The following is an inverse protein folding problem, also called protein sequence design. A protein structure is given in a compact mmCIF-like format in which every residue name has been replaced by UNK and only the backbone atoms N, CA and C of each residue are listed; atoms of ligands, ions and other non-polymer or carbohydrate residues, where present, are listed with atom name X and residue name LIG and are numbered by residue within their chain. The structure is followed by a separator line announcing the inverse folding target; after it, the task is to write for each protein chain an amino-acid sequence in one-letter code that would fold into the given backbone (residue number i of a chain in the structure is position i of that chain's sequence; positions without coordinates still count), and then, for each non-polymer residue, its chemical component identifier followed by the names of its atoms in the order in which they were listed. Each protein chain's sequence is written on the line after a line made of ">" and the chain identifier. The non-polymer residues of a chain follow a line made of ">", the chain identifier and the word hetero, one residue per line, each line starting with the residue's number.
data_IF_116643248028
#
_entry.id   IF_116643248028
#
_cell.length_a   1.000
_cell.length_b   1.000
_cell.length_c   1.000
_cell.angle_alpha   90.00
_cell.angle_beta   90.00
_cell.angle_gamma   90.00
#
_symmetry.space_group_name_H-M   'P 1'
#
loop_
_entity.id
_entity.type
_entity.pdbx_description
1 polymer ?
#
# COMPACT_ATOMS: atom_id res chain seq x y z
N UNK A 1 10.84 6.72 -19.94
CA UNK A 1 11.26 8.01 -18.59
C UNK A 1 10.11 8.76 -18.36
N UNK A 2 8.78 9.42 -19.12
CA UNK A 2 8.31 10.04 -18.22
C UNK A 2 6.86 8.86 -17.13
N UNK A 3 6.71 7.80 -17.91
CA UNK A 3 5.79 6.52 -17.25
C UNK A 3 6.61 5.88 -15.60
N UNK A 4 7.78 5.86 -15.99
CA UNK A 4 8.61 5.47 -15.28
C UNK A 4 8.75 5.97 -14.18
N UNK A 5 9.34 7.81 -13.73
CA UNK A 5 9.30 8.79 -12.94
C UNK A 5 7.75 9.10 -12.44
N UNK A 6 6.03 9.03 -12.92
CA UNK A 6 5.36 8.61 -12.67
C UNK A 6 5.29 7.70 -11.65
N UNK A 7 5.35 6.46 -12.18
CA UNK A 7 5.03 5.08 -11.08
C UNK A 7 6.27 5.30 -10.16
N UNK A 8 7.20 5.79 -9.90
CA UNK A 8 8.19 6.13 -8.91
C UNK A 8 7.63 7.11 -7.97
N UNK A 9 7.14 8.12 -8.18
CA UNK A 9 6.06 9.39 -7.69
C UNK A 9 4.81 8.51 -6.62
N UNK A 10 4.11 8.21 -7.93
CA UNK A 10 3.06 7.58 -7.03
C UNK A 10 3.29 6.57 -6.26
N UNK A 11 4.19 5.37 -6.20
CA UNK A 11 4.84 4.51 -5.38
C UNK A 11 5.46 5.58 -3.75
N UNK A 12 6.12 6.60 -4.10
CA UNK A 12 6.40 7.06 -2.96
C UNK A 12 5.31 7.37 -2.59
N UNK A 13 4.49 8.14 -2.56
CA UNK A 13 3.37 8.78 -1.72
C UNK A 13 2.60 7.94 -1.52
N UNK A 14 2.16 6.79 -1.69
CA UNK A 14 1.86 5.73 -0.76
C UNK A 14 2.25 5.14 0.17
N UNK A 15 3.93 4.76 -0.27
CA UNK A 15 4.70 4.60 0.81
C UNK A 15 4.82 5.54 2.23
N UNK A 16 4.84 6.93 1.52
CA UNK A 16 5.65 7.88 2.47
C UNK A 16 4.25 8.75 3.33
N UNK A 17 3.24 8.10 3.11
CA UNK A 17 2.09 8.49 3.76
C UNK A 17 1.32 7.28 4.88
N UNK A 18 2.23 5.92 4.67
CA UNK A 18 1.81 4.97 6.00
C UNK A 18 3.50 5.63 6.79
N UNK A 19 4.38 5.46 6.07
CA UNK A 19 5.80 5.33 6.95
C UNK A 19 5.57 6.67 7.79
N UNK A 20 4.97 8.09 7.14
CA UNK A 20 4.76 8.87 8.41
C UNK A 20 4.69 8.25 10.01
N UNK A 21 3.36 7.37 9.17
CA UNK A 21 2.40 6.92 10.51
C UNK A 21 3.58 5.98 12.03
N UNK A 22 4.12 4.88 11.08
CA UNK A 22 4.81 4.31 11.52
C UNK A 22 6.13 4.01 11.64
N UNK A 23 7.01 5.01 11.58
CA UNK A 23 8.08 5.38 11.66
C UNK A 23 8.16 6.53 12.28
N UNK A 24 7.56 7.69 11.52
CA UNK A 24 7.68 9.42 12.16
C UNK A 24 7.45 9.41 13.09
N UNK A 25 5.72 9.70 13.22
CA UNK A 25 4.89 9.51 14.55
C UNK A 25 5.31 8.55 15.19
N UNK A 26 4.77 7.06 15.57
CA UNK A 26 5.29 5.72 16.07
C UNK A 26 6.44 5.38 16.92
N UNK A 27 7.83 6.10 16.34
CA UNK A 27 8.88 6.20 17.13
C UNK A 27 9.90 6.95 17.01
N UNK A 28 9.61 7.93 16.39
CA UNK A 28 10.28 9.23 16.24
C UNK A 28 11.02 9.19 15.50
N UNK A 29 11.30 8.40 14.42
CA UNK A 29 12.65 7.81 13.58
C UNK A 29 12.62 8.52 12.29
N UNK A 30 12.48 9.98 12.13
CA UNK A 30 12.33 10.53 11.17
C UNK A 30 12.92 10.24 10.05
N UNK A 31 14.36 10.22 10.24
CA UNK A 31 16.08 9.79 9.41
C UNK A 31 15.81 8.37 8.55
N UNK A 32 15.06 7.23 9.23
CA UNK A 32 15.16 6.05 8.98
C UNK A 32 13.68 5.79 8.57
N UNK A 33 12.64 6.32 8.57
CA UNK A 33 11.14 6.92 7.99
C UNK A 33 11.75 7.35 6.18
N UNK A 34 12.78 8.75 6.01
CA UNK A 34 13.62 9.09 4.44
C UNK A 34 13.92 7.94 4.08
N UNK A 35 15.26 6.47 4.84
CA UNK A 35 15.69 6.17 4.37
C UNK A 35 14.60 4.91 4.07
N UNK A 36 14.22 4.52 4.84
CA UNK A 36 12.98 3.80 4.20
C UNK A 36 12.31 4.19 2.78
N UNK A 37 11.76 5.05 3.28
CA UNK A 37 10.81 5.24 1.90
C UNK A 37 11.83 5.42 0.52
N UNK A 38 12.88 6.20 0.20
CA UNK A 38 13.13 6.54 -0.35
C UNK A 38 14.45 5.53 -0.89
N UNK A 39 15.17 4.51 -0.34
CA UNK A 39 15.75 3.84 -0.33
C UNK A 39 15.05 2.35 -0.68
N UNK A 40 14.94 1.19 0.14
CA UNK A 40 13.78 0.43 0.53
C UNK A 40 12.43 0.09 -0.33
N UNK A 41 11.30 0.84 -0.11
CA UNK A 41 10.45 1.23 -1.26
C UNK A 41 10.52 1.69 -2.92
N UNK A 42 12.20 2.34 -2.50
CA UNK A 42 12.74 2.68 -3.92
C UNK A 42 12.89 1.56 -4.92
N UNK A 43 13.73 0.35 -3.64
CA UNK A 43 14.36 -0.53 -5.02
C UNK A 43 12.43 -1.35 -5.08
N UNK A 44 11.64 -1.58 -4.34
CA UNK A 44 10.38 -2.09 -4.70
C UNK A 44 9.96 -1.81 -5.47
N UNK A 45 9.75 -1.00 -5.47
CA UNK A 45 9.08 0.19 -6.83
C UNK A 45 9.40 -0.48 -8.48
N UNK A 46 10.77 -0.07 -7.88
CA UNK A 46 11.44 -0.09 -9.33
C UNK A 46 11.46 -1.60 -10.09
N UNK A 47 11.84 -2.96 -9.19
CA UNK A 47 11.59 -3.84 -9.57
C UNK A 47 9.91 -4.44 -9.62
N UNK A 48 9.15 -3.62 -9.02
CA UNK A 48 7.80 -3.50 -9.59
C UNK A 48 7.59 -3.14 -11.58
N UNK A 49 8.33 -1.85 -11.24
CA UNK A 49 8.26 -1.68 -12.80
C UNK A 49 8.25 -2.19 -13.65
N UNK A 50 9.87 -2.67 -13.19
CA UNK A 50 10.64 -3.92 -14.68
C UNK A 50 9.94 -4.64 -14.21
N UNK A 51 9.18 -5.48 -13.89
CA UNK A 51 8.25 -6.70 -14.06
C UNK A 51 7.18 -6.36 -14.65
N UNK A 52 6.51 -5.81 -14.56
CA UNK A 52 5.24 -5.30 -15.06
C UNK A 52 5.37 -4.61 -16.55
N UNK A 53 6.37 -4.39 -16.61
CA UNK A 53 6.57 -4.09 -18.27
C UNK A 53 7.59 -5.13 -19.07
N UNK A 54 8.13 -5.77 -18.36
CA UNK A 54 8.70 -6.73 -19.27
C UNK A 54 8.35 -8.13 -19.66
N UNK A 55 7.10 -8.17 -19.18
CA UNK A 55 6.38 -9.83 -19.05
C UNK A 55 4.89 -9.81 -19.36
N UNK A 56 4.50 -8.84 -20.07
CA UNK A 56 3.21 -8.43 -20.33
C UNK A 56 1.84 -9.10 -18.95
N UNK A 57 2.97 -9.18 -17.84
CA UNK A 57 2.44 -9.88 -17.28
C UNK A 57 0.67 -9.51 -16.79
N UNK A 58 -0.15 -10.26 -15.99
CA UNK A 58 -1.80 -10.21 -15.83
C UNK A 58 -1.28 -9.57 -14.64
N UNK A 59 -2.26 -8.49 -14.32
CA UNK A 59 -2.24 -7.34 -13.13
C UNK A 59 -2.48 -8.20 -12.02
N UNK A 60 -2.69 -9.36 -12.12
CA UNK A 60 -3.55 -10.65 -10.85
C UNK A 60 -2.20 -11.02 -10.57
N UNK A 61 -1.29 -11.66 -11.24
CA UNK A 61 0.09 -11.88 -11.01
C UNK A 61 1.19 -10.67 -10.25
N UNK A 62 1.01 -9.66 -10.56
CA UNK A 62 1.87 -8.54 -10.33
C UNK A 62 1.19 -8.34 -8.92
N UNK A 63 -0.23 -8.31 -8.40
CA UNK A 63 -0.85 -7.76 -7.02
C UNK A 63 -0.70 -8.85 -6.33
N UNK A 64 -0.67 -10.18 -6.65
CA UNK A 64 -0.48 -11.37 -5.94
C UNK A 64 1.11 -11.43 -5.78
N UNK A 65 2.05 -11.16 -6.14
CA UNK A 65 3.65 -11.42 -5.98
C UNK A 65 4.19 -9.93 -4.98
N UNK A 66 3.98 -8.90 -5.64
CA UNK A 66 4.06 -7.83 -4.57
C UNK A 66 3.79 -7.68 -3.05
N UNK A 67 2.58 -8.27 -3.06
CA UNK A 67 1.28 -8.25 -1.60
C UNK A 67 2.29 -9.57 -0.87
N UNK A 68 2.96 -10.67 -1.62
CA UNK A 68 3.07 -11.52 -1.16
C UNK A 68 4.32 -11.17 -0.23
N UNK A 69 5.42 -11.03 -1.67
CA UNK A 69 7.15 -10.49 -1.22
C UNK A 69 7.12 -8.76 -0.24
N UNK A 70 5.94 -8.16 -0.03
CA UNK A 70 5.90 -7.83 1.00
C UNK A 70 5.43 -7.92 2.44
N UNK A 71 4.88 -8.86 2.39
CA UNK A 71 4.19 -9.52 3.90
C UNK A 71 5.55 -10.64 4.20
N UNK A 72 6.77 -11.49 3.30
CA UNK A 72 7.44 -11.66 3.39
C UNK A 72 8.87 -11.37 4.53
N UNK A 73 8.73 -9.49 4.10
CA UNK A 73 9.78 -8.43 4.36
C UNK A 73 8.67 -8.02 5.85
N UNK A 74 7.84 -8.04 6.29
CA UNK A 74 6.84 -8.16 7.32
C UNK A 74 7.48 -9.26 7.75
N UNK A 75 7.00 -10.35 7.92
CA UNK A 75 7.28 -11.31 8.77
C UNK A 75 9.14 -11.35 9.15
N UNK A 76 9.41 -11.59 8.17
CA UNK A 76 11.16 -11.85 8.17
C UNK A 76 12.29 -10.78 8.48
N UNK A 77 12.05 -9.44 7.98
CA UNK A 77 12.56 -8.25 8.24
C UNK A 77 12.21 -7.38 9.37
N UNK A 78 10.63 -7.49 9.34
CA UNK A 78 10.29 -6.38 10.85
C UNK A 78 10.08 -7.68 11.61
N UNK A 79 9.96 -8.91 11.60
CA UNK A 79 9.33 -9.29 12.86
C UNK A 79 7.99 -9.66 13.00
N UNK A 80 6.94 -8.83 11.94
CA UNK A 80 5.49 -9.25 12.15
C UNK A 80 4.54 -10.15 12.20
N UNK A 81 5.48 -11.25 12.35
CA UNK A 81 4.91 -12.81 11.74
C UNK A 81 3.59 -12.83 12.57
N UNK A 82 2.40 -14.02 11.54
CA UNK A 82 1.38 -14.28 12.50
C UNK A 82 1.14 -15.10 13.61
N UNK A 83 2.75 -15.86 13.63
CA UNK A 83 2.80 -17.15 14.46
C UNK A 83 2.95 -16.38 16.28
N UNK A 84 2.71 -15.38 16.73
CA UNK A 84 3.10 -14.90 17.79
C UNK A 84 1.35 -15.04 18.99
N UNK A 85 0.27 -15.70 18.55
CA UNK A 85 -1.09 -16.17 19.01
C UNK A 85 -1.45 -14.99 18.95
N UNK A 86 -3.14 -14.67 19.15
CA UNK A 86 -3.93 -14.05 18.93
C UNK A 86 -5.21 -14.55 18.04
N UNK A 87 -6.24 -13.46 18.28
CA UNK A 87 -7.25 -14.26 17.83
C UNK A 87 -7.54 -14.16 16.25
N UNK A 88 -7.54 -15.19 15.68
CA UNK A 88 -6.92 -15.96 14.15
C UNK A 88 -7.88 -14.35 13.39
N UNK A 89 -8.80 -14.30 13.50
CA UNK A 89 -9.42 -13.23 12.55
C UNK A 89 -8.63 -12.12 12.63
N UNK A 90 -8.72 -11.67 13.88
CA UNK A 90 -8.14 -9.93 13.88
C UNK A 90 -6.69 -10.66 13.30
N UNK A 91 -5.93 -11.29 13.39
CA UNK A 91 -4.28 -11.39 12.42
C UNK A 91 -4.53 -11.47 11.02
N UNK A 92 -5.70 -12.45 10.69
CA UNK A 92 -6.11 -12.61 9.31
C UNK A 92 -6.25 -10.89 8.69
N UNK A 93 -7.03 -10.17 9.26
CA UNK A 93 -7.19 -8.31 8.84
C UNK A 93 -5.89 -7.56 8.65
N UNK A 94 -5.47 -8.16 9.85
CA UNK A 94 -4.17 -6.98 10.04
C UNK A 94 -3.01 -7.48 8.88
N UNK A 95 -3.05 -9.04 8.33
CA UNK A 95 -2.03 -9.81 7.33
C UNK A 95 -3.04 -8.95 5.95
N UNK A 96 -3.93 -8.87 6.00
CA UNK A 96 -4.76 -8.55 4.71
C UNK A 96 -4.53 -7.20 4.34
N UNK A 97 -4.42 -6.21 5.57
CA UNK A 97 -4.03 -4.63 5.08
C UNK A 97 -3.02 -4.23 5.08
N UNK A 98 -1.51 -5.21 5.72
CA UNK A 98 -0.32 -5.00 5.42
C UNK A 98 -0.12 -5.61 4.13
N UNK A 99 -0.65 -7.16 3.56
CA UNK A 99 -0.40 -7.40 2.00
C UNK A 99 -0.98 -6.07 1.03
N UNK A 100 -2.58 -6.02 1.46
CA UNK A 100 -2.73 -4.54 0.67
C UNK A 100 -2.08 -3.76 -0.07
N UNK A 101 -1.60 -2.79 1.91
CA UNK A 101 -0.39 -1.92 1.60
C UNK A 101 0.67 -2.18 0.49
N UNK A 102 1.45 -3.03 1.12
CA UNK A 102 2.67 -3.42 -0.12
C UNK A 102 2.13 -3.70 -1.29
N UNK A 103 1.09 -4.73 -1.86
CA UNK A 103 0.76 -4.35 -3.03
C UNK A 103 0.24 -3.01 -3.82
N UNK A 104 -0.52 -2.34 -2.73
CA UNK A 104 -0.47 -0.63 -3.62
C UNK A 104 0.75 -0.09 -3.70
N UNK A 105 1.76 0.00 -3.11
CA UNK A 105 2.80 0.68 -3.21
C UNK A 105 3.10 0.64 -4.75
N UNK A 106 3.15 -0.92 -5.41
CA UNK A 106 3.39 -0.81 -7.04
C UNK A 106 2.43 -0.91 -7.64
N UNK A 107 1.37 -1.38 -7.42
CA UNK A 107 0.10 -1.37 -8.16
C UNK A 107 -0.71 -0.87 -8.66
N UNK A 108 -0.95 0.40 -7.30
CA UNK A 108 -1.31 1.56 -7.67
C UNK A 108 -0.79 2.83 -8.69
N UNK A 109 0.66 2.93 -9.20
CA UNK A 109 1.12 3.50 -10.22
C UNK A 109 0.10 2.92 -11.56
N UNK A 110 0.38 1.64 -11.20
CA UNK A 110 -0.29 0.87 -12.86
C UNK A 110 -2.22 1.04 -13.07
N UNK A 111 -2.86 1.27 -11.99
CA UNK A 111 -4.15 1.42 -12.17
C UNK A 111 -4.02 2.98 -12.65
N UNK A 112 -3.41 3.75 -11.75
CA UNK A 112 -3.33 5.18 -12.15
C UNK A 112 -3.13 5.45 -13.43
N UNK A 113 -1.75 4.82 -13.88
CA UNK A 113 -1.45 5.35 -15.31
C UNK A 113 -1.99 4.50 -16.12
N UNK A 114 -2.54 3.48 -16.10
CA UNK A 114 -3.45 2.81 -17.33
C UNK A 114 -4.40 2.73 -18.13
N UNK A 115 -4.08 3.81 -19.52
CA UNK A 115 -5.21 4.58 -20.09
C UNK A 115 -6.23 3.53 -20.88
N UNK A 116 -5.42 2.06 -20.94
CA UNK A 116 -6.56 1.47 -22.08
C UNK A 116 -7.68 0.55 -21.36
N UNK A 117 -6.87 0.08 -19.96
CA UNK A 117 -8.72 -0.63 -19.59
C UNK A 117 -9.36 -0.28 -18.34
N UNK A 118 -8.78 1.29 -17.75
CA UNK A 118 -9.35 1.71 -16.52
C UNK A 118 -9.90 3.39 -17.10
N UNK A 119 -10.92 3.61 -16.49
CA UNK A 119 -11.80 4.60 -17.16
C UNK A 119 -11.57 5.33 -16.20
N UNK A 120 -11.55 6.93 -16.14
CA UNK A 120 -10.97 8.29 -15.39
C UNK A 120 -12.17 8.20 -14.20
N UNK A 121 -13.55 7.31 -14.24
CA UNK A 121 -14.34 7.55 -13.27
C UNK A 121 -13.66 6.76 -12.06
N UNK A 122 -13.33 5.62 -12.68
CA UNK A 122 -13.30 4.48 -11.35
C UNK A 122 -11.68 4.90 -10.75
N UNK A 123 -10.52 5.78 -11.87
CA UNK A 123 -9.22 6.34 -10.96
C UNK A 123 -9.91 7.11 -9.85
N UNK A 124 -10.46 8.19 -10.56
CA UNK A 124 -11.07 9.40 -9.33
C UNK A 124 -11.54 8.70 -7.95
N UNK A 125 -12.76 7.57 -8.34
CA UNK A 125 -12.81 6.80 -7.17
C UNK A 125 -12.39 6.29 -6.10
N UNK A 126 -11.18 5.52 -6.73
CA UNK A 126 -10.06 4.62 -6.16
C UNK A 126 -9.30 6.34 -5.51
N UNK A 127 -9.09 7.25 -5.79
CA UNK A 127 -7.82 8.18 -5.30
C UNK A 127 -8.96 9.08 -4.49
N UNK A 128 -9.82 9.13 -4.34
CA UNK A 128 -10.84 9.86 -3.57
C UNK A 128 -11.96 9.02 -2.46
N UNK A 129 -11.27 7.78 -2.65
CA UNK A 129 -11.77 6.84 -1.41
C UNK A 129 -10.25 6.83 -0.25
N UNK A 130 -9.08 6.50 -0.94
CA UNK A 130 -7.70 6.51 -0.70
C UNK A 130 -7.97 8.15 0.22
N UNK A 131 -7.70 9.44 -0.12
CA UNK A 131 -7.92 10.23 0.31
C UNK A 131 -8.63 10.87 1.40
N UNK A 132 -9.80 9.97 1.27
CA UNK A 132 -10.33 10.62 2.28
C UNK A 132 -10.22 9.41 3.46
N UNK A 133 -10.18 8.34 3.43
CA UNK A 133 -9.64 7.20 4.22
C UNK A 133 -8.58 7.59 5.03
N UNK A 134 -7.20 8.05 4.18
CA UNK A 134 -6.67 8.30 5.26
C UNK A 134 -6.55 9.57 5.73
N UNK A 135 -6.68 10.42 5.26
CA UNK A 135 -7.40 11.85 5.91
C UNK A 135 -8.39 11.94 7.14
N UNK A 136 -9.27 10.72 6.39
CA UNK A 136 -9.69 10.27 8.28
C UNK A 136 -8.76 9.73 9.32
N UNK A 137 -8.29 8.73 9.09
CA UNK A 137 -7.49 8.40 9.89
C UNK A 137 -6.30 8.96 10.78
N UNK A 138 -5.76 10.27 9.76
CA UNK A 138 -4.91 11.45 10.14
C UNK A 138 -5.29 12.25 11.01
N UNK A 139 -7.09 13.22 11.12
CA UNK A 139 -7.45 13.45 11.73
C UNK A 139 -7.92 13.00 13.01
N UNK A 140 -8.18 11.66 12.79
CA UNK A 140 -8.69 11.10 13.98
C UNK A 140 -7.86 10.48 14.77
N UNK A 141 -6.26 10.36 14.28
CA UNK A 141 -4.90 10.15 14.75
C UNK A 141 -4.62 11.53 15.74
N UNK A 142 -4.32 12.39 15.07
CA UNK A 142 -3.63 13.53 15.94
C UNK A 142 -5.10 14.12 16.87
N UNK A 143 -6.05 13.81 16.69
CA UNK A 143 -7.73 14.48 17.99
C UNK A 143 -7.41 13.13 19.03
N UNK A 144 -6.76 12.00 18.84
CA UNK A 144 -6.59 11.07 19.74
C UNK A 144 -4.95 10.85 20.33
N UNK A 145 -5.54 11.23 22.05
CA UNK A 145 -4.46 10.97 23.20
C UNK A 145 -3.24 10.23 22.96
N UNK A 146 -2.27 10.81 23.00
CA UNK A 146 -1.09 10.34 22.77
C UNK A 146 -1.10 8.40 23.20
N UNK A 147 -1.27 8.06 24.15
CA UNK A 147 -1.32 7.03 24.33
C UNK A 147 -1.94 5.97 23.53
N UNK A 148 -2.96 6.29 22.65
CA UNK A 148 -4.04 5.85 21.78
C UNK A 148 -3.73 5.75 20.32
N UNK A 149 -3.02 7.27 19.99
CA UNK A 149 -2.86 7.36 18.77
C UNK A 149 -2.53 6.44 17.72
N UNK A 150 -1.57 5.37 18.18
CA UNK A 150 -0.13 5.13 17.57
C UNK A 150 -1.53 3.93 17.36
N UNK A 151 -2.15 3.14 17.96
CA UNK A 151 -2.78 2.08 17.42
C UNK A 151 -4.16 2.37 16.45
N UNK A 152 -4.89 3.18 17.06
CA UNK A 152 -5.85 3.70 16.18
C UNK A 152 -5.66 4.32 14.79
N UNK A 153 -4.07 4.88 14.67
CA UNK A 153 -3.36 5.21 12.94
C UNK A 153 -3.63 3.91 12.32
N UNK A 154 -2.93 2.70 13.05
CA UNK A 154 -2.23 1.44 12.31
C UNK A 154 -3.92 0.53 11.89
N UNK A 155 -4.59 0.63 12.66
CA UNK A 155 -6.11 0.05 12.93
C UNK A 155 -6.79 0.39 11.68
N UNK A 156 -6.95 2.27 11.68
CA UNK A 156 -7.03 2.78 10.76
C UNK A 156 -6.46 2.17 9.12
N UNK A 157 -5.29 2.52 8.91
CA UNK A 157 -4.33 2.04 8.13
C UNK A 157 -5.06 0.59 7.76
N UNK A 158 -4.94 0.07 8.49
CA UNK A 158 -5.11 -1.32 8.09
C UNK A 158 -6.16 -1.65 6.87
N UNK A 159 -7.58 -1.05 7.82
CA UNK A 159 -8.70 -1.10 7.90
C UNK A 159 -9.14 -0.36 5.65
N UNK A 160 -7.97 1.09 5.66
CA UNK A 160 -8.10 1.79 4.41
C UNK A 160 -8.11 0.51 3.69
N UNK A 161 -6.40 0.11 3.70
CA UNK A 161 -6.02 -0.96 2.87
C UNK A 161 -6.41 -1.88 2.64
N UNK A 162 -7.19 -2.92 3.21
CA UNK A 162 -8.30 -3.55 3.51
C UNK A 162 -9.25 -3.54 2.36
N UNK A 163 -10.08 -2.11 2.65
CA UNK A 163 -10.78 -1.63 1.89
C UNK A 163 -10.32 -1.39 0.09
N UNK A 164 -9.04 -1.24 -0.12
CA UNK A 164 -8.67 -1.16 -0.92
C UNK A 164 -8.62 -2.38 -2.38
N UNK A 165 -8.58 -3.12 -1.45
CA UNK A 165 -8.91 -4.73 -2.46
C UNK A 165 -9.95 -4.61 -3.51
N UNK A 166 -10.70 -4.11 -2.84
CA UNK A 166 -12.31 -4.21 -3.79
C UNK A 166 -12.12 -3.31 -4.91
N UNK A 167 -10.62 -2.33 -4.85
CA UNK A 167 -10.92 -1.28 -5.85
C UNK A 167 -9.37 -2.38 -7.09
N UNK A 168 -8.59 -2.83 -6.52
CA UNK A 168 -7.78 -3.44 -7.06
C UNK A 168 -8.80 -4.66 -7.60
N UNK A 169 -9.77 -5.52 -7.38
CA UNK A 169 -10.54 -6.21 -7.86
C UNK A 169 -11.38 -5.91 -9.04
N UNK A 170 -12.04 -4.73 -9.09
CA UNK A 170 -12.72 -4.07 -10.07
C UNK A 170 -11.39 -3.78 -10.79
N UNK A 171 -10.45 -3.25 -10.79
CA UNK A 171 -9.02 -3.10 -11.91
C UNK A 171 -8.70 -4.44 -12.87
N UNK A 172 -8.45 -4.86 -11.59
CA UNK A 172 -7.78 -6.78 -12.57
C UNK A 172 -9.15 -7.16 -13.78
N UNK A 173 -10.33 -7.14 -13.01
CA UNK A 173 -11.68 -7.18 -13.60
C UNK A 173 -11.59 -6.79 -15.10
N UNK A 174 -11.08 -5.21 -14.71
CA UNK A 174 -11.78 -4.39 -15.95
C UNK A 174 -10.37 -4.63 -16.92
N UNK A 175 -9.19 -5.33 -16.88
CA UNK A 175 -8.07 -5.55 -17.52
C UNK A 175 -8.31 -6.78 -18.61
N UNK A 176 -9.57 -7.43 -17.74
CA UNK A 176 -9.41 -9.14 -18.33
C UNK A 176 -10.99 -8.85 -19.47
N UNK A 177 -11.59 -7.76 -19.36
CA UNK A 177 -12.95 -7.77 -20.38
C UNK A 177 -12.53 -6.97 -21.12
N UNK A 178 -11.76 -6.32 -21.90
CA UNK A 178 -11.35 -5.97 -22.90
C UNK A 178 -10.36 -7.59 -23.73
#
# INVERSE_FOLDING_TARGET
>A
MKKYVYTLLIGYIFAFVVEIINMGIAKGLWIEMVFTVLVFYGAFILIGYWYANKTENSPWKHFVIFGVIGLLFEWFIFGMSPWSGGNFIVVLLIQLGMFSHWATVTFAPRLLLDKEHVNTSLKRRFLSFYIIGMGTVYILGFLTPHYARWSLMILGNIIVYTMLLGWYIKYINSFYKK
#
